data_IF_402643932124
#
_entry.id   IF_402643932124
#
_cell.length_a   1.000
_cell.length_b   1.000
_cell.length_c   1.000
_cell.angle_alpha   90.00
_cell.angle_beta   90.00
_cell.angle_gamma   90.00
#
_symmetry.space_group_name_H-M   'P 1'
#
loop_
_entity.id
_entity.type
_entity.pdbx_description
1 polymer ?
#
# COMPACT_ATOMS: atom_id res chain seq x y z
N UNK A 1 -15.79 -7.85 1.57
CA UNK A 1 -16.54 -6.54 2.57
C UNK A 1 -17.58 -6.55 1.00
N UNK A 2 -18.56 -5.75 1.64
CA UNK A 2 -20.08 -5.85 0.58
C UNK A 2 -19.17 -4.81 -0.41
N UNK A 3 -19.69 -4.40 -1.73
CA UNK A 3 -19.23 -3.61 -2.81
C UNK A 3 -19.67 -2.18 -2.53
N UNK A 4 -20.66 -1.88 -1.36
CA UNK A 4 -21.03 -0.33 -1.11
C UNK A 4 -20.20 -0.35 0.45
N UNK A 5 -19.10 -0.64 0.59
CA UNK A 5 -18.85 -0.43 2.05
C UNK A 5 -17.27 -0.82 1.59
N UNK A 6 -16.53 -1.54 0.73
CA UNK A 6 -14.84 -1.22 0.16
C UNK A 6 -14.95 -1.40 -1.30
N UNK A 7 -13.61 -1.36 -2.16
CA UNK A 7 -13.11 -1.65 -3.01
C UNK A 7 -11.51 -1.14 -3.00
N UNK A 8 -10.93 -1.98 -3.89
CA UNK A 8 -9.52 -1.93 -4.01
C UNK A 8 -9.38 -1.05 -5.30
N UNK A 9 -8.47 -0.57 -4.87
CA UNK A 9 -7.89 0.82 -6.15
C UNK A 9 -6.77 0.95 -6.28
N UNK A 10 -6.14 1.84 -7.35
CA UNK A 10 -4.53 2.04 -7.13
C UNK A 10 -4.55 3.27 -6.39
N UNK A 11 -2.98 3.73 -5.32
CA UNK A 11 -2.64 4.85 -5.40
C UNK A 11 -2.14 5.59 -6.16
N UNK A 12 -2.56 6.73 -5.88
CA UNK A 12 -1.86 8.01 -6.89
C UNK A 12 -1.59 9.11 -5.66
N UNK A 13 -0.76 10.18 -6.26
CA UNK A 13 -0.60 11.42 -4.98
C UNK A 13 -1.60 12.51 -5.55
N UNK A 14 -1.98 13.49 -4.87
CA UNK A 14 -2.48 14.26 -4.83
C UNK A 14 -1.64 15.67 -5.10
N UNK A 15 -1.63 15.83 -6.92
CA UNK A 15 -0.57 17.03 -7.53
C UNK A 15 -1.08 18.07 -6.98
N UNK A 16 -1.99 18.85 -6.42
CA UNK A 16 -2.89 20.08 -6.48
C UNK A 16 -2.16 20.62 -4.76
N UNK A 17 -2.23 19.53 -3.93
CA UNK A 17 -1.34 19.91 -2.80
C UNK A 17 -2.34 20.38 -1.54
N UNK A 18 -3.79 19.90 -1.65
CA UNK A 18 -4.72 20.66 -1.19
C UNK A 18 -5.07 18.96 0.34
N UNK A 19 -4.65 17.84 0.07
CA UNK A 19 -5.09 16.82 1.38
C UNK A 19 -3.91 17.44 1.96
N UNK A 20 -4.35 17.11 3.43
CA UNK A 20 -3.38 17.44 4.71
C UNK A 20 -2.96 15.88 5.23
N UNK A 21 -2.11 15.94 5.97
CA UNK A 21 -1.55 14.26 6.54
C UNK A 21 -2.67 14.00 7.31
N UNK A 22 -2.81 12.57 6.81
CA UNK A 22 -3.91 11.77 8.00
C UNK A 22 -5.43 11.80 6.93
N UNK A 23 -5.39 12.89 5.83
CA UNK A 23 -6.26 13.17 4.86
C UNK A 23 -5.78 12.26 3.50
N UNK A 24 -7.55 11.22 2.89
CA UNK A 24 -7.39 11.15 1.56
C UNK A 24 -8.86 11.42 0.99
N UNK A 25 -8.36 11.36 -0.62
CA UNK A 25 -9.43 11.71 -1.20
C UNK A 25 -9.88 10.13 -1.77
N UNK A 26 -11.09 9.66 -1.98
CA UNK A 26 -11.64 8.42 -2.41
C UNK A 26 -12.90 9.15 -3.31
N UNK A 27 -13.10 8.47 -4.51
CA UNK A 27 -14.35 8.33 -5.50
C UNK A 27 -14.03 7.35 -6.11
N UNK A 28 -15.62 6.51 -5.93
CA UNK A 28 -15.66 5.48 -7.04
C UNK A 28 -17.19 5.73 -7.70
N UNK A 29 -16.97 4.73 -8.84
CA UNK A 29 -17.78 4.25 -9.71
C UNK A 29 -18.81 3.21 -9.11
N UNK A 30 -20.50 4.00 -8.90
CA UNK A 30 -21.34 3.13 -8.50
C UNK A 30 -22.03 2.09 -9.17
N UNK A 31 -21.96 2.18 -10.18
CA UNK A 31 -22.33 1.65 -11.70
C UNK A 31 -21.68 1.57 -12.86
N UNK A 32 -21.06 0.47 -13.34
CA UNK A 32 -20.13 0.36 -14.22
C UNK A 32 -20.11 0.92 -15.62
N UNK A 33 -21.92 0.30 -15.45
CA UNK A 33 -22.62 0.85 -16.82
C UNK A 33 -23.01 1.93 -16.88
N UNK A 34 -22.64 2.81 -16.08
CA UNK A 34 -23.27 4.31 -15.85
C UNK A 34 -21.87 4.96 -16.29
N UNK A 35 -20.51 4.92 -16.36
CA UNK A 35 -19.36 4.96 -16.27
C UNK A 35 -19.21 5.85 -17.67
N UNK A 36 -19.19 6.91 -17.87
CA UNK A 36 -19.13 7.38 -18.99
C UNK A 36 -17.53 8.45 -19.13
N UNK A 37 -17.01 8.31 -19.89
CA UNK A 37 -15.80 8.92 -20.19
C UNK A 37 -16.22 10.65 -20.25
N UNK A 38 -15.26 11.07 -19.24
CA UNK A 38 -15.65 12.77 -18.82
C UNK A 38 -15.82 13.42 -20.48
N UNK A 39 -17.07 14.22 -20.29
CA UNK A 39 -17.27 14.85 -21.69
C UNK A 39 -16.27 16.11 -21.80
N UNK A 40 -15.66 16.14 -23.30
CA UNK A 40 -14.36 16.26 -23.34
C UNK A 40 -13.49 17.52 -22.88
N UNK A 41 -14.81 18.68 -22.31
CA UNK A 41 -14.05 20.18 -22.27
C UNK A 41 -13.87 20.57 -20.99
N UNK A 42 -14.18 19.75 -19.51
CA UNK A 42 -13.53 20.21 -18.49
C UNK A 42 -13.11 19.28 -17.84
N UNK A 43 -11.97 19.71 -17.22
CA UNK A 43 -10.42 19.37 -16.80
C UNK A 43 -11.44 18.85 -15.08
N UNK A 44 -12.34 19.45 -14.25
CA UNK A 44 -12.69 19.69 -12.99
C UNK A 44 -14.05 18.98 -12.71
N UNK A 45 -14.86 18.58 -13.80
CA UNK A 45 -16.27 17.85 -13.23
C UNK A 45 -16.08 16.47 -12.69
N UNK A 46 -16.51 16.39 -11.67
CA UNK A 46 -16.86 15.04 -10.86
C UNK A 46 -17.18 13.76 -12.28
N UNK A 47 -16.99 13.01 -12.09
CA UNK A 47 -17.61 11.69 -13.19
C UNK A 47 -18.61 11.32 -12.62
N UNK A 48 -19.63 11.58 -14.05
CA UNK A 48 -20.51 10.97 -13.87
C UNK A 48 -21.09 9.46 -13.42
N UNK A 49 -21.99 9.08 -12.21
CA UNK A 49 -22.26 8.02 -11.84
C UNK A 49 -21.19 7.76 -10.50
N UNK A 50 -20.51 8.55 -10.76
CA UNK A 50 -19.55 8.42 -9.33
C UNK A 50 -20.17 9.28 -7.79
N UNK A 51 -19.34 8.14 -6.87
CA UNK A 51 -19.88 8.78 -5.77
C UNK A 51 -18.27 9.52 -4.55
N UNK A 52 -18.14 10.04 -3.98
CA UNK A 52 -17.09 10.77 -3.18
C UNK A 52 -17.17 10.14 -1.75
N UNK A 53 -16.22 9.56 -1.10
CA UNK A 53 -15.82 8.72 0.11
C UNK A 53 -15.87 9.84 1.32
N UNK A 54 -16.49 10.10 1.75
CA UNK A 54 -15.95 10.79 3.18
C UNK A 54 -16.31 10.34 5.06
N UNK A 55 -15.30 10.82 5.89
CA UNK A 55 -15.62 10.09 6.87
C UNK A 55 -14.75 9.34 6.92
N UNK A 56 -14.42 8.49 8.09
CA UNK A 56 -13.29 7.84 8.99
C UNK A 56 -13.23 6.43 7.87
N UNK A 57 -12.14 6.00 7.26
CA UNK A 57 -11.78 5.40 6.01
C UNK A 57 -10.85 3.95 6.70
N UNK A 58 -10.80 2.97 6.74
CA UNK A 58 -9.61 1.93 7.36
C UNK A 58 -8.97 1.67 5.65
N UNK A 59 -8.10 1.42 5.53
CA UNK A 59 -7.03 1.43 4.13
C UNK A 59 -5.98 0.38 4.65
N UNK A 60 -5.79 -0.31 3.71
CA UNK A 60 -4.76 -1.39 3.26
C UNK A 60 -3.48 -1.91 2.77
N UNK A 61 -2.61 -2.53 2.30
CA UNK A 61 -2.24 -3.29 1.06
C UNK A 61 -1.96 -4.49 1.87
N UNK A 62 -2.09 -5.08 0.78
CA UNK A 62 -1.96 -6.39 0.72
C UNK A 62 -0.25 -7.05 0.09
N UNK A 63 0.41 -8.13 1.14
CA UNK A 63 0.12 -8.90 2.17
C UNK A 63 0.11 -7.86 3.26
N UNK A 64 -0.62 -7.86 4.40
CA UNK A 64 -0.85 -7.38 5.52
C UNK A 64 0.34 -8.19 6.97
N UNK A 65 1.30 -7.81 7.42
CA UNK A 65 2.06 -8.95 8.25
C UNK A 65 2.16 -7.77 9.62
N UNK A 66 2.44 -6.60 9.74
CA UNK A 66 2.13 -6.29 11.05
C UNK A 66 0.98 -5.19 11.18
N UNK A 67 1.03 -5.17 12.59
CA UNK A 67 -0.38 -4.29 12.84
C UNK A 67 -0.02 -2.64 12.62
N UNK A 68 0.82 -1.91 12.18
CA UNK A 68 1.12 -0.88 11.30
C UNK A 68 0.78 -0.90 9.84
N UNK A 69 0.31 -1.86 9.28
CA UNK A 69 0.05 -2.29 7.92
C UNK A 69 -1.42 -1.53 7.66
N UNK A 70 -2.36 -1.68 8.66
CA UNK A 70 -3.25 -1.16 8.28
C UNK A 70 -3.72 0.32 9.26
N UNK A 71 -4.15 1.67 8.11
CA UNK A 71 -4.23 2.72 8.57
C UNK A 71 -5.52 2.75 8.57
N UNK A 72 -5.98 3.73 9.27
CA UNK A 72 -7.48 4.51 9.76
C UNK A 72 -7.07 6.15 8.98
N UNK A 73 -7.61 6.65 7.79
CA UNK A 73 -7.44 7.87 7.32
C UNK A 73 -9.24 8.43 7.57
N UNK A 74 -8.84 9.97 7.31
CA UNK A 74 -9.76 10.66 7.27
C UNK A 74 -10.47 11.24 5.41
N UNK A 75 -11.27 10.83 4.94
CA UNK A 75 -11.44 10.74 3.81
C UNK A 75 -12.58 11.77 2.87
N UNK A 76 -12.06 12.94 2.53
CA UNK A 76 -12.47 14.44 2.28
C UNK A 76 -12.66 14.71 0.86
N UNK A 77 -13.93 15.57 0.70
CA UNK A 77 -13.85 15.99 -0.14
C UNK A 77 -13.11 16.87 -0.73
N UNK A 78 -12.78 16.66 -2.02
CA UNK A 78 -11.97 18.39 -2.81
C UNK A 78 -12.22 18.14 -3.90
N UNK A 79 -12.84 19.35 -4.65
CA UNK A 79 -13.76 19.62 -5.75
C UNK A 79 -12.46 19.52 -6.84
N UNK A 80 -11.15 20.10 -6.78
CA UNK A 80 -10.15 20.07 -7.58
C UNK A 80 -10.38 18.27 -7.98
N UNK A 81 -10.21 17.37 -6.73
CA UNK A 81 -10.24 15.78 -7.25
C UNK A 81 -10.88 15.38 -8.07
N UNK A 82 -11.98 15.58 -8.21
CA UNK A 82 -13.29 15.21 -8.65
C UNK A 82 -13.07 14.56 -9.83
N UNK A 83 -11.78 14.96 -11.14
CA UNK A 83 -11.77 14.12 -12.30
C UNK A 83 -11.22 12.84 -11.90
N UNK A 84 -10.08 12.71 -10.89
CA UNK A 84 -9.98 11.14 -10.26
C UNK A 84 -10.83 10.26 -9.74
N UNK A 85 -10.93 9.37 -10.06
CA UNK A 85 -12.34 8.36 -9.88
C UNK A 85 -11.66 6.95 -9.83
N UNK A 86 -11.80 5.79 -9.38
CA UNK A 86 -11.55 4.24 -8.85
C UNK A 86 -9.89 4.54 -8.76
N UNK A 87 -9.27 5.42 -7.83
CA UNK A 87 -8.01 5.46 -7.13
C UNK A 87 -8.27 6.24 -5.79
N UNK A 88 -7.69 5.75 -5.05
CA UNK A 88 -7.34 6.49 -3.95
C UNK A 88 -5.78 7.75 -4.11
N UNK A 89 -6.41 8.69 -3.50
CA UNK A 89 -5.22 10.10 -3.63
C UNK A 89 -5.16 9.94 -2.39
N UNK A 90 -3.29 10.11 -2.52
CA UNK A 90 -2.34 10.93 -1.01
C UNK A 90 -1.69 11.82 -1.15
N UNK A 91 -2.15 12.53 0.26
CA UNK A 91 -0.87 13.67 0.45
C UNK A 91 0.25 13.84 0.16
N UNK A 92 0.86 15.07 -0.80
CA UNK A 92 2.27 14.64 -1.13
C UNK A 92 2.85 15.66 -0.01
N UNK A 93 2.43 15.90 1.29
CA UNK A 93 2.86 16.02 2.16
C UNK A 93 2.81 15.92 3.55
N UNK A 94 4.06 15.59 4.58
CA UNK A 94 3.54 14.87 5.75
C UNK A 94 5.03 14.22 6.40
N UNK A 95 5.26 13.87 7.68
CA UNK A 95 6.18 13.34 7.95
C UNK A 95 6.65 12.15 7.62
N UNK A 96 5.87 11.14 6.72
CA UNK A 96 6.20 10.33 6.05
C UNK A 96 5.28 9.54 5.37
N UNK A 97 5.53 9.41 3.88
CA UNK A 97 4.08 9.18 2.66
C UNK A 97 3.53 8.17 3.01
N UNK A 98 2.23 8.03 3.43
CA UNK A 98 0.90 7.19 3.16
C UNK A 98 1.29 5.92 3.04
N UNK A 99 1.92 5.42 1.49
CA UNK A 99 1.75 4.61 0.87
C UNK A 99 2.91 3.73 1.95
N UNK A 100 4.19 4.46 2.00
CA UNK A 100 4.98 3.86 2.92
C UNK A 100 5.12 3.33 4.09
N UNK A 101 4.20 3.42 4.98
CA UNK A 101 3.45 3.27 6.31
C UNK A 101 2.79 2.39 6.15
N UNK A 102 2.56 1.44 4.87
CA UNK A 102 1.22 0.57 4.31
C UNK A 102 2.46 -0.72 3.92
N UNK A 103 3.01 -1.44 4.44
CA UNK A 103 3.89 -2.95 3.88
C UNK A 103 4.96 -2.16 3.37
N UNK A 104 5.46 -0.99 3.23
CA UNK A 104 6.84 -0.23 2.56
C UNK A 104 5.93 -0.05 1.16
N UNK A 105 4.76 0.25 0.74
CA UNK A 105 4.21 0.46 -0.06
C UNK A 105 4.61 1.60 -0.71
N UNK A 106 4.69 1.97 -2.34
CA UNK A 106 5.13 3.14 -2.79
C UNK A 106 3.62 3.47 -4.12
N UNK A 107 3.61 4.01 -5.20
CA UNK A 107 2.83 4.33 -6.08
C UNK A 107 2.90 3.88 -7.74
N UNK A 108 4.26 2.65 -7.52
CA UNK A 108 4.40 2.37 -9.18
C UNK A 108 3.03 1.64 -9.74
N UNK A 109 2.04 0.90 -9.31
CA UNK A 109 0.80 -0.11 -9.62
C UNK A 109 0.49 -0.12 -8.13
N UNK A 110 0.64 0.09 -7.00
CA UNK A 110 0.16 -0.79 -5.85
C UNK A 110 -1.57 -0.55 -5.92
N UNK A 111 -2.20 -1.39 -5.50
CA UNK A 111 -3.42 -1.12 -5.28
C UNK A 111 -3.73 -1.53 -3.41
N UNK A 112 -4.81 -0.68 -3.40
CA UNK A 112 -5.43 -0.56 -2.08
C UNK A 112 -6.27 -1.06 -1.81
N UNK A 113 -6.77 -1.77 -0.52
CA UNK A 113 -8.15 -2.23 0.28
C UNK A 113 -8.47 -0.92 0.98
N UNK A 114 -9.67 -0.36 0.36
CA UNK A 114 -10.36 1.31 1.22
C UNK A 114 -11.39 0.49 1.45
N UNK A 115 -12.00 0.45 2.39
CA UNK A 115 -13.15 0.26 3.90
C UNK A 115 -13.82 1.47 4.57
N UNK A 116 -14.95 1.61 4.31
CA UNK A 116 -15.55 2.35 4.96
C UNK A 116 -17.13 1.52 5.55
N UNK A 117 -16.84 0.29 5.63
CA UNK A 117 -17.50 -0.17 7.06
C UNK A 117 -16.99 0.20 8.52
N UNK A 118 -18.26 1.22 9.31
CA UNK A 118 -17.97 1.85 10.80
C UNK A 118 -17.73 0.48 11.53
N UNK A 119 -18.22 -0.82 10.84
CA UNK A 119 -18.08 -2.39 12.11
C UNK A 119 -16.61 -2.68 11.81
N UNK A 120 -15.85 -2.60 10.71
CA UNK A 120 -14.50 -2.88 10.35
C UNK A 120 -13.42 -1.72 10.57
N UNK A 121 -14.02 -0.26 10.96
CA UNK A 121 -12.63 0.22 11.74
C UNK A 121 -12.22 0.02 13.03
N UNK A 122 -11.08 0.46 13.08
CA UNK A 122 -10.16 0.30 13.91
C UNK A 122 -10.09 1.53 15.09
N UNK A 123 -9.93 1.39 16.22
CA UNK A 123 -9.96 2.67 17.35
C UNK A 123 -8.80 3.82 17.24
N UNK A 124 -7.62 3.18 16.24
CA UNK A 124 -6.33 3.96 16.60
C UNK A 124 -5.57 3.28 15.48
N UNK A 125 -4.81 4.01 15.20
CA UNK A 125 -3.34 3.73 14.37
C UNK A 125 -2.24 3.15 15.22
N UNK A 126 -1.87 1.74 14.71
CA UNK A 126 -0.27 1.55 15.39
C UNK A 126 0.76 1.85 14.31
N UNK A 127 1.91 2.02 15.30
CA UNK A 127 3.00 2.47 14.65
C UNK A 127 3.33 2.16 13.86
N UNK A 128 3.50 2.56 12.22
CA UNK A 128 3.86 2.25 11.38
C UNK A 128 5.62 1.81 11.57
N UNK A 129 5.86 0.33 10.62
CA UNK A 129 6.71 -0.66 10.85
C UNK A 129 7.51 0.22 9.75
N UNK A 130 9.14 -0.11 10.28
CA UNK A 130 10.46 0.02 9.63
C UNK A 130 10.93 -0.52 8.78
N UNK A 131 10.59 -0.33 7.49
CA UNK A 131 10.70 -1.52 6.51
C UNK A 131 12.24 -1.28 6.11
N UNK A 132 13.15 0.06 6.25
CA UNK A 132 14.38 0.10 5.83
C UNK A 132 15.18 -1.02 5.64
N UNK A 133 15.63 -1.22 4.62
CA UNK A 133 16.91 -2.79 4.25
C UNK A 133 17.95 -2.13 4.65
N UNK A 134 18.90 -2.25 4.59
CA UNK A 134 20.72 -1.83 4.93
C UNK A 134 20.79 -2.12 3.03
N UNK A 135 21.20 -1.15 2.21
CA UNK A 135 21.66 -1.20 1.43
C UNK A 135 23.32 -2.01 1.15
N UNK A 136 24.12 -3.04 0.80
CA UNK A 136 25.09 -3.75 0.73
C UNK A 136 25.48 -2.50 -0.89
N UNK A 137 26.72 -1.78 -0.88
CA UNK A 137 27.57 -1.36 -2.03
C UNK A 137 28.33 -2.64 -2.46
N UNK A 138 28.11 -2.92 -3.23
CA UNK A 138 28.99 -3.99 -4.04
C UNK A 138 29.76 -3.29 -5.47
N UNK A 139 31.10 -3.45 -5.01
CA UNK A 139 32.15 -2.73 -6.57
C UNK A 139 31.00 -3.09 -7.92
N UNK A 140 30.84 -2.49 -8.46
CA UNK A 140 30.38 -2.50 -10.09
C UNK A 140 31.93 -2.85 -10.69
N UNK A 141 32.04 -3.90 -11.34
CA UNK A 141 32.91 -4.01 -12.74
C UNK A 141 31.58 -5.27 -13.79
N UNK A 142 32.17 -4.53 -14.86
CA UNK A 142 31.56 -4.71 -16.05
C UNK A 142 32.54 -5.88 -16.86
N UNK A 143 33.22 -6.74 -16.37
CA UNK A 143 33.75 -7.99 -16.93
C UNK A 143 33.48 -9.01 -15.81
N UNK A 144 32.65 -8.94 -14.72
CA UNK A 144 32.54 -9.76 -13.98
C UNK A 144 30.98 -9.89 -13.89
N UNK A 145 30.10 -8.89 -14.74
CA UNK A 145 28.53 -8.98 -14.90
C UNK A 145 27.98 -10.62 -15.18
N UNK A 146 28.94 -10.79 -15.84
CA UNK A 146 28.69 -12.58 -15.98
C UNK A 146 28.33 -13.68 -15.46
N UNK A 147 29.57 -13.57 -14.37
CA UNK A 147 29.61 -14.49 -13.21
C UNK A 147 29.18 -13.43 -11.91
N UNK A 148 28.49 -12.34 -11.93
CA UNK A 148 27.86 -11.87 -10.66
C UNK A 148 26.36 -12.22 -10.89
N UNK A 149 26.00 -12.31 -12.47
CA UNK A 149 24.46 -13.04 -12.37
C UNK A 149 24.10 -14.41 -12.07
N UNK A 150 25.14 -14.83 -12.53
CA UNK A 150 25.53 -16.92 -12.49
C UNK A 150 24.96 -16.85 -10.60
N UNK A 151 25.93 -16.14 -10.34
CA UNK A 151 26.37 -15.91 -8.33
C UNK A 151 25.01 -15.82 -7.88
N UNK A 152 24.53 -14.69 -8.36
CA UNK A 152 23.10 -14.34 -7.60
C UNK A 152 22.01 -15.24 -7.94
N UNK A 153 22.04 -15.52 -9.61
CA UNK A 153 21.12 -16.65 -9.83
C UNK A 153 20.46 -18.11 -8.66
N UNK A 154 22.24 -18.40 -8.68
CA UNK A 154 21.98 -19.73 -7.43
C UNK A 154 21.89 -19.03 -6.26
N UNK A 155 22.20 -18.22 -6.09
CA UNK A 155 22.05 -17.44 -4.27
C UNK A 155 20.00 -17.30 -4.68
N UNK A 156 19.74 -16.50 -5.09
CA UNK A 156 18.20 -16.25 -5.33
C UNK A 156 17.55 -18.15 -5.19
N UNK A 157 17.86 -18.90 -5.80
CA UNK A 157 17.35 -20.03 -5.80
C UNK A 157 17.65 -20.90 -4.41
N UNK A 158 18.01 -20.38 -3.58
CA UNK A 158 18.88 -21.14 -2.42
C UNK A 158 17.85 -20.36 -0.97
N UNK A 159 17.59 -18.61 -2.00
CA UNK A 159 17.08 -17.86 -0.08
C UNK A 159 15.84 -17.56 -0.90
N UNK A 160 14.92 -18.19 -1.95
CA UNK A 160 13.38 -17.58 -2.26
C UNK A 160 12.88 -18.28 -0.82
N UNK A 161 12.53 -18.04 0.14
CA UNK A 161 11.77 -17.82 1.84
C UNK A 161 10.49 -17.10 1.84
N UNK A 162 10.27 -16.57 1.07
CA UNK A 162 8.96 -15.69 0.70
C UNK A 162 7.36 -16.30 1.79
N UNK A 163 7.41 -17.45 0.71
CA UNK A 163 5.98 -18.31 0.99
C UNK A 163 6.24 -18.89 2.30
N UNK A 164 7.97 -19.53 2.67
CA UNK A 164 7.89 -20.35 3.95
C UNK A 164 7.86 -19.25 5.55
N UNK A 165 8.98 -17.98 5.31
CA UNK A 165 8.39 -17.12 6.10
C UNK A 165 6.91 -16.61 6.14
N UNK A 166 6.22 -16.43 5.09
CA UNK A 166 4.78 -15.89 5.75
C UNK A 166 3.93 -17.29 6.03
N UNK A 167 3.92 -18.32 5.47
CA UNK A 167 3.31 -18.99 6.72
C UNK A 167 3.67 -19.43 7.78
N UNK A 168 5.03 -19.79 8.23
CA UNK A 168 5.78 -19.77 9.56
C UNK A 168 5.23 -18.41 10.20
N UNK A 169 4.89 -16.88 9.96
CA UNK A 169 4.41 -15.76 10.50
C UNK A 169 2.94 -16.05 10.95
N UNK A 170 1.99 -16.43 9.94
CA UNK A 170 0.51 -16.76 10.00
C UNK A 170 0.23 -17.79 11.14
N UNK A 171 1.02 -18.99 11.15
CA UNK A 171 1.10 -20.21 12.36
C UNK A 171 1.16 -19.36 13.78
N UNK A 172 2.71 -18.62 13.71
CA UNK A 172 3.00 -18.00 14.88
C UNK A 172 1.91 -16.98 15.17
N UNK A 173 1.69 -16.00 14.46
CA UNK A 173 0.72 -15.02 15.39
C UNK A 173 -0.30 -15.20 15.58
N UNK A 174 -1.17 -16.74 15.47
CA UNK A 174 -2.71 -17.39 15.94
C UNK A 174 -1.58 -17.68 17.05
N UNK A 175 -0.95 -18.22 17.57
CA UNK A 175 -0.64 -19.30 18.53
C UNK A 175 0.16 -17.68 19.66
N UNK A 176 -0.07 -17.07 18.93
CA UNK A 176 1.32 -16.09 20.42
C UNK A 176 1.14 -14.71 20.56
N UNK A 177 -0.29 -14.43 19.00
CA UNK A 177 0.01 -12.89 18.48
C UNK A 177 0.88 -12.18 18.09
N UNK A 178 0.27 -11.05 16.65
CA UNK A 178 1.47 -10.43 15.82
C UNK A 178 2.69 -9.56 16.60
N UNK A 179 2.30 -9.61 18.01
CA UNK A 179 3.07 -8.20 18.38
C UNK A 179 4.41 -9.34 19.19
N UNK A 180 3.87 -10.77 19.38
CA UNK A 180 5.46 -11.72 19.78
C UNK A 180 6.49 -11.16 18.81
N UNK A 181 7.79 -11.71 20.00
CA UNK A 181 9.02 -11.11 19.45
C UNK A 181 9.16 -12.59 17.74
N UNK A 182 8.76 -12.89 18.28
CA UNK A 182 8.85 -14.03 16.92
C UNK A 182 7.86 -13.78 15.66
N UNK A 183 7.21 -13.46 15.79
CA UNK A 183 6.22 -12.44 14.79
C UNK A 183 6.93 -11.49 14.21
N UNK A 184 7.53 -10.22 15.14
CA UNK A 184 8.11 -9.29 14.80
C UNK A 184 9.43 -9.49 14.18
N UNK A 185 10.40 -10.61 14.36
CA UNK A 185 11.31 -10.56 13.84
C UNK A 185 11.24 -11.53 12.70
N UNK A 186 9.87 -12.80 12.33
CA UNK A 186 9.46 -12.85 11.48
C UNK A 186 8.97 -12.41 10.28
N UNK A 187 8.52 -10.93 10.76
CA UNK A 187 7.93 -9.92 9.70
C UNK A 187 9.28 -9.16 8.62
N UNK A 188 10.33 -8.67 9.71
CA UNK A 188 11.67 -8.49 9.13
C UNK A 188 12.37 -9.34 8.43
N UNK A 189 12.34 -10.24 8.62
CA UNK A 189 12.57 -11.66 7.33
C UNK A 189 11.75 -11.22 6.15
N UNK A 190 10.41 -11.44 6.33
CA UNK A 190 9.97 -11.04 5.34
C UNK A 190 9.90 -10.24 4.17
N UNK A 191 9.64 -8.74 5.20
CA UNK A 191 10.01 -7.55 4.46
C UNK A 191 11.34 -7.95 3.44
N UNK A 192 12.81 -7.93 4.28
CA UNK A 192 13.93 -8.35 3.61
C UNK A 192 13.77 -9.09 2.60
N UNK A 193 13.17 -10.66 2.23
CA UNK A 193 13.03 -11.72 1.27
C UNK A 193 12.12 -11.01 0.42
N UNK A 194 10.87 -10.34 0.31
CA UNK A 194 10.18 -9.34 -0.87
C UNK A 194 11.48 -8.95 -1.56
N UNK A 195 12.16 -8.17 -1.14
CA UNK A 195 13.05 -6.66 -1.60
C UNK A 195 14.42 -7.81 -2.52
N UNK A 196 14.81 -8.71 -1.52
CA UNK A 196 15.85 -9.93 -1.80
C UNK A 196 15.97 -9.04 -3.27
N UNK A 197 15.37 -9.61 -4.17
CA UNK A 197 15.13 -9.31 -5.84
C UNK A 197 15.96 -8.15 -6.29
N UNK A 198 15.95 -7.06 -5.41
CA UNK A 198 16.05 -6.25 -5.92
C UNK A 198 17.83 -5.39 -5.05
N UNK A 199 17.33 -5.78 -3.37
CA UNK A 199 18.76 -5.82 -2.74
C UNK A 199 20.01 -6.88 -2.69
N UNK A 200 19.99 -7.95 -3.56
CA UNK A 200 21.09 -8.78 -3.80
C UNK A 200 21.50 -9.75 -2.53
#
# INVERSE_FOLDING_TARGET
IPKELGRSMLGIVDETGRLQYGQIFVQYTRNSNEKLPPRSNMQHMKVQGSQVVTGTVLLTKNPCIVTGDVRIFEAVDIPELHHLCDVVVFPQHGPRPHPDEMAGSDLDGDEYSVIWDQQLLLDKNEAPFDFTVEKKEMPYDREMIDQLMHEFYVKYLKLDSVGTISNNHLHNSDQYGLNSRVCMDLAKKNCQAVDFTKSG
#
